data_IF_920527127144
#
_entry.id   IF_920527127144
#
_cell.length_a   1.000
_cell.length_b   1.000
_cell.length_c   1.000
_cell.angle_alpha   90.00
_cell.angle_beta   90.00
_cell.angle_gamma   90.00
#
_symmetry.space_group_name_H-M   'P 1'
#
loop_
_entity.id
_entity.type
_entity.pdbx_description
1 polymer ?
#
# COMPACT_ATOMS: atom_id res chain seq x y z
N UNK A 1 27.81 21.76 -49.51
CA UNK A 1 26.28 21.39 -48.76
C UNK A 1 26.09 20.17 -48.13
N UNK A 2 26.85 20.34 -46.65
CA UNK A 2 26.57 19.37 -45.59
C UNK A 2 26.91 19.84 -44.34
N UNK A 3 27.10 21.01 -43.39
CA UNK A 3 27.24 21.55 -42.59
C UNK A 3 25.82 22.62 -42.21
N UNK A 4 25.04 23.14 -42.92
CA UNK A 4 23.62 23.78 -42.17
C UNK A 4 22.37 22.56 -41.91
N UNK A 5 22.42 21.66 -41.92
CA UNK A 5 21.61 20.05 -41.62
C UNK A 5 22.09 20.14 -40.28
N UNK A 6 23.05 20.06 -39.42
CA UNK A 6 23.16 19.17 -38.06
C UNK A 6 22.83 20.35 -37.37
N UNK A 7 22.65 21.93 -37.05
CA UNK A 7 22.18 22.69 -36.29
C UNK A 7 20.41 22.78 -36.04
N UNK A 8 19.71 21.82 -37.04
CA UNK A 8 18.13 21.88 -36.92
C UNK A 8 17.74 20.21 -35.98
N UNK A 9 18.31 19.55 -35.62
CA UNK A 9 18.45 18.49 -35.08
C UNK A 9 18.93 18.97 -33.63
N UNK A 10 19.35 19.86 -33.40
CA UNK A 10 19.75 20.15 -31.71
C UNK A 10 18.95 20.93 -30.93
N UNK A 11 17.74 21.95 -31.92
CA UNK A 11 17.26 22.89 -31.33
C UNK A 11 15.58 22.26 -30.64
N UNK A 12 15.41 20.93 -31.00
CA UNK A 12 14.38 20.15 -30.54
C UNK A 12 14.26 19.23 -29.32
N UNK A 13 15.56 19.40 -28.73
CA UNK A 13 15.45 18.23 -27.69
C UNK A 13 15.59 19.62 -26.47
N UNK A 14 15.34 20.84 -26.61
CA UNK A 14 15.72 21.97 -25.12
C UNK A 14 14.11 22.05 -24.50
N UNK A 15 12.82 21.64 -25.29
CA UNK A 15 11.77 21.77 -24.77
C UNK A 15 11.38 20.85 -23.88
N UNK A 16 11.40 19.95 -23.64
CA UNK A 16 10.81 18.31 -22.38
C UNK A 16 11.68 18.70 -21.17
N UNK A 17 12.23 19.93 -20.51
CA UNK A 17 12.13 20.35 -19.18
C UNK A 17 10.90 20.81 -18.23
N UNK A 18 9.89 21.04 -18.93
CA UNK A 18 8.77 22.21 -17.70
C UNK A 18 7.82 21.21 -18.34
N UNK A 19 7.51 19.83 -17.73
CA UNK A 19 6.58 19.46 -16.89
C UNK A 19 6.71 18.51 -15.45
N UNK A 20 7.24 18.98 -14.27
CA UNK A 20 7.55 18.23 -13.31
C UNK A 20 7.59 19.23 -12.13
N UNK A 21 6.63 20.07 -11.54
CA UNK A 21 5.73 20.34 -10.58
C UNK A 21 4.33 20.34 -10.63
N UNK A 22 3.82 19.07 -10.22
CA UNK A 22 2.71 19.09 -9.98
C UNK A 22 2.32 19.57 -8.62
N UNK A 23 1.94 20.33 -8.15
CA UNK A 23 1.04 21.21 -6.91
C UNK A 23 0.96 20.17 -5.77
N UNK A 24 1.91 19.52 -4.95
CA UNK A 24 1.32 19.43 -3.52
C UNK A 24 0.22 19.43 -3.00
N UNK A 25 -0.61 19.11 -3.81
CA UNK A 25 -2.77 18.92 -3.56
C UNK A 25 -2.46 18.35 -2.44
N UNK A 26 -2.41 18.63 -1.13
CA UNK A 26 -3.10 17.85 0.00
C UNK A 26 -4.75 17.87 -0.02
N UNK A 27 -4.93 16.81 -0.99
CA UNK A 27 -6.24 16.53 -0.85
C UNK A 27 -7.16 15.38 0.20
N UNK A 28 -7.22 16.28 1.24
CA UNK A 28 -7.74 15.56 2.33
C UNK A 28 -8.95 15.17 1.74
N UNK A 29 -9.38 13.94 1.84
CA UNK A 29 -11.00 13.68 1.82
C UNK A 29 -10.98 12.88 -0.19
N UNK A 30 -10.61 12.15 -0.76
CA UNK A 30 -11.14 11.29 -1.59
C UNK A 30 -11.93 9.66 -1.02
N UNK A 31 -13.00 9.93 -1.27
CA UNK A 31 -13.49 8.40 -0.61
C UNK A 31 -12.67 7.15 -1.34
N UNK A 32 -12.14 6.97 -0.64
CA UNK A 32 -11.47 5.58 -0.70
C UNK A 32 -12.20 4.02 -0.55
N UNK A 33 -13.40 3.98 -0.93
CA UNK A 33 -14.36 3.08 -0.71
C UNK A 33 -13.78 1.80 -2.06
N UNK A 34 -13.36 2.37 -2.72
CA UNK A 34 -13.07 1.51 -3.82
C UNK A 34 -11.74 1.58 -4.24
N UNK A 35 -10.76 1.88 -4.04
CA UNK A 35 -9.01 1.82 -4.15
C UNK A 35 -8.07 0.69 -3.51
N UNK A 36 -9.10 0.19 -2.66
CA UNK A 36 -7.78 -0.87 -1.81
C UNK A 36 -8.56 -2.17 -2.08
N UNK A 37 -8.91 -2.63 -3.15
CA UNK A 37 -9.71 -4.24 -2.48
C UNK A 37 -8.94 -5.18 -2.85
N UNK A 38 -7.55 -5.05 -3.91
CA UNK A 38 -6.90 -5.71 -4.13
C UNK A 38 -6.11 -5.73 -2.89
N UNK A 39 -5.82 -4.82 -1.87
CA UNK A 39 -5.08 -5.04 -1.09
C UNK A 39 -5.80 -5.62 0.24
N UNK A 40 -7.27 -5.45 0.36
CA UNK A 40 -7.90 -6.09 1.68
C UNK A 40 -7.86 -7.63 1.26
N UNK A 41 -7.89 -7.78 -0.07
CA UNK A 41 -8.13 -9.48 -0.77
C UNK A 41 -7.02 -9.92 -0.47
N UNK A 42 -5.79 -9.61 -0.68
CA UNK A 42 -4.07 -10.19 -0.38
C UNK A 42 -4.30 -9.86 1.27
N UNK A 43 -4.11 -8.99 1.93
CA UNK A 43 -4.78 -9.32 3.48
C UNK A 43 -5.67 -10.77 4.21
N UNK A 44 -6.60 -10.48 3.12
CA UNK A 44 -7.62 -11.72 4.03
C UNK A 44 -7.51 -13.02 3.61
N UNK A 45 -6.63 -13.20 2.32
CA UNK A 45 -6.03 -14.49 1.62
C UNK A 45 -4.86 -14.83 3.07
N UNK A 46 -4.49 -13.68 3.82
CA UNK A 46 -2.93 -14.27 4.46
C UNK A 46 -3.54 -14.36 5.91
N UNK A 47 -4.81 -13.86 6.44
CA UNK A 47 -5.32 -14.59 7.21
C UNK A 47 -6.12 -15.70 7.09
N UNK A 48 -6.65 -16.33 6.18
CA UNK A 48 -6.78 -17.48 5.29
C UNK A 48 -5.58 -18.84 5.71
N UNK A 49 -4.92 -18.47 5.30
CA UNK A 49 -3.28 -18.92 5.19
C UNK A 49 -3.20 -19.13 6.37
N UNK A 50 -2.78 -18.03 7.56
CA UNK A 50 -2.58 -18.91 9.13
C UNK A 50 -3.05 -19.09 10.02
N UNK A 51 -4.64 -19.33 9.37
CA UNK A 51 -5.62 -20.07 10.29
C UNK A 51 -6.51 -18.90 11.06
N UNK A 52 -5.98 -17.73 10.71
CA UNK A 52 -6.93 -16.17 11.71
C UNK A 52 -8.03 -15.92 10.66
N UNK A 53 -8.73 -16.47 9.92
CA UNK A 53 -9.67 -15.68 9.38
C UNK A 53 -10.77 -16.19 10.19
N UNK A 54 -10.98 -16.93 11.11
CA UNK A 54 -12.24 -17.53 12.27
C UNK A 54 -12.36 -16.23 13.39
N UNK A 55 -11.10 -15.53 13.37
CA UNK A 55 -11.08 -14.55 14.38
C UNK A 55 -11.55 -12.88 14.04
N UNK A 56 -11.81 -12.89 12.39
CA UNK A 56 -12.11 -11.64 12.09
C UNK A 56 -14.00 -11.51 11.44
N UNK A 57 -14.68 -10.95 11.13
CA UNK A 57 -16.21 -10.92 10.54
C UNK A 57 -15.70 -10.88 8.89
N UNK A 58 -16.29 -11.80 8.33
CA UNK A 58 -16.34 -12.07 6.74
C UNK A 58 -16.42 -11.09 5.98
N UNK A 59 -16.02 -9.53 6.67
CA UNK A 59 -16.71 -8.53 5.54
C UNK A 59 -15.68 -7.38 4.99
N UNK A 60 -14.99 -7.82 4.18
CA UNK A 60 -13.61 -7.19 3.28
C UNK A 60 -14.37 -5.89 2.91
N UNK A 61 -15.79 -5.55 2.93
CA UNK A 61 -16.00 -3.98 2.70
C UNK A 61 -15.89 -3.15 3.97
N UNK A 62 -15.92 -3.12 4.86
CA UNK A 62 -15.57 -2.86 6.28
C UNK A 62 -14.28 -2.61 6.70
N UNK A 63 -13.18 -3.38 6.27
CA UNK A 63 -11.98 -3.58 6.80
C UNK A 63 -11.65 -2.32 6.30
N UNK A 64 -10.97 -1.56 7.11
CA UNK A 64 -9.76 -0.24 7.24
C UNK A 64 -8.55 -0.15 6.90
N UNK A 65 -7.95 0.67 5.81
CA UNK A 65 -6.82 0.28 4.84
C UNK A 65 -6.13 1.98 5.94
N UNK A 66 -4.77 1.70 6.13
CA UNK A 66 -4.41 3.10 6.95
C UNK A 66 -2.62 3.06 5.73
N UNK A 67 -2.41 4.62 5.86
CA UNK A 67 -0.65 4.47 5.92
C UNK A 67 0.22 4.12 6.98
N UNK A 68 0.92 3.51 7.02
CA UNK A 68 1.98 3.10 8.39
C UNK A 68 3.19 3.13 7.88
N UNK A 69 4.04 4.10 8.43
CA UNK A 69 5.91 3.86 8.54
C UNK A 69 5.93 2.44 9.44
N UNK A 70 6.79 1.19 9.02
CA UNK A 70 6.98 0.07 9.87
C UNK A 70 7.82 0.17 11.20
N UNK A 71 7.94 -0.16 11.92
CA UNK A 71 8.28 -0.23 13.27
C UNK A 71 8.48 -1.16 14.31
N UNK A 72 9.50 -1.52 15.11
CA UNK A 72 9.84 -2.71 15.70
C UNK A 72 8.81 -3.39 16.15
N UNK A 73 7.76 -2.72 16.28
CA UNK A 73 6.38 -3.78 16.78
C UNK A 73 5.45 -4.81 15.88
N UNK A 74 5.91 -4.65 14.36
CA UNK A 74 5.85 -5.56 13.67
C UNK A 74 6.31 -6.88 13.75
N UNK A 75 6.06 -7.65 13.27
CA UNK A 75 6.83 -9.57 12.71
C UNK A 75 6.88 -9.25 11.04
N UNK A 76 8.07 -9.14 10.86
CA UNK A 76 8.43 -8.49 9.31
C UNK A 76 8.67 -10.46 8.75
N UNK A 77 7.87 -10.01 7.73
CA UNK A 77 7.92 -11.81 6.62
C UNK A 77 9.46 -11.33 5.83
N UNK A 78 9.85 -9.79 5.67
CA UNK A 78 10.84 -9.68 4.68
C UNK A 78 11.43 -8.00 5.36
N UNK A 79 12.71 -8.10 5.58
CA UNK A 79 13.46 -7.05 6.31
C UNK A 79 14.13 -5.99 5.25
N UNK A 80 13.39 -6.63 4.17
CA UNK A 80 13.69 -5.42 3.18
C UNK A 80 12.85 -4.04 2.97
N UNK A 81 11.68 -4.00 3.82
CA UNK A 81 10.37 -3.20 4.46
C UNK A 81 10.64 -2.53 5.64
N UNK A 82 12.15 -2.82 6.48
CA UNK A 82 12.10 -1.91 7.92
C UNK A 82 12.04 -0.82 7.71
N UNK A 83 11.15 0.17 8.40
CA UNK A 83 11.37 1.48 7.82
C UNK A 83 10.57 2.39 6.76
N UNK A 84 10.19 1.28 5.89
CA UNK A 84 8.95 1.84 5.04
C UNK A 84 7.96 2.13 4.94
N UNK A 85 7.57 2.74 4.51
CA UNK A 85 5.62 3.48 4.33
C UNK A 85 5.39 2.52 3.42
N UNK A 86 4.21 1.67 4.20
CA UNK A 86 3.43 0.82 3.57
C UNK A 86 1.65 0.72 4.08
N UNK A 87 1.16 -0.15 3.60
CA UNK A 87 -0.55 -0.17 3.98
C UNK A 87 -0.92 -1.18 4.85
N UNK A 88 -1.37 -0.28 5.99
CA UNK A 88 -2.28 -1.48 7.25
C UNK A 88 -3.72 -1.72 7.26
N UNK A 89 -4.04 -3.02 6.75
CA UNK A 89 -5.23 -3.79 6.83
C UNK A 89 -5.67 -4.08 7.93
N UNK A 90 -7.19 -3.79 8.93
CA UNK A 90 -7.60 -4.17 10.20
C UNK A 90 -8.58 -4.63 9.70
N UNK A 91 -8.90 -5.63 10.09
CA UNK A 91 -10.54 -5.87 10.22
C UNK A 91 -11.24 -6.11 11.58
N UNK A 92 -12.65 -6.33 11.23
CA UNK A 92 -12.63 -6.20 12.85
C UNK A 92 -13.01 -7.84 13.17
N UNK A 93 -13.23 -7.66 14.81
CA UNK A 93 -12.87 -9.33 15.30
C UNK A 93 -14.75 -9.45 15.40
N UNK A 94 -14.71 -10.97 15.23
CA UNK A 94 -16.02 -11.68 15.72
C UNK A 94 -16.39 -11.44 17.56
N UNK A 95 -18.04 -11.33 17.55
CA UNK A 95 -17.77 -10.84 18.93
C UNK A 95 -17.49 -12.11 19.62
N UNK A 96 -16.86 -11.30 20.96
CA UNK A 96 -16.49 -12.77 21.98
C UNK A 96 -15.30 -13.27 21.35
N UNK A 97 -14.54 -12.35 20.40
CA UNK A 97 -13.29 -13.68 19.80
C UNK A 97 -12.02 -13.16 21.35
N UNK A 98 -11.29 -14.49 21.90
CA UNK A 98 -10.86 -14.97 22.82
C UNK A 98 -9.33 -14.26 22.40
N UNK A 99 -8.87 -13.67 21.12
CA UNK A 99 -7.49 -13.44 20.82
C UNK A 99 -7.80 -12.45 19.21
N UNK A 100 -7.34 -11.06 19.22
CA UNK A 100 -7.89 -10.57 18.25
C UNK A 100 -7.60 -10.88 17.06
N UNK A 101 -8.16 -9.98 15.99
CA UNK A 101 -7.26 -10.20 14.27
C UNK A 101 -6.07 -9.74 14.20
N UNK A 102 -5.24 -10.26 14.06
CA UNK A 102 -3.60 -9.64 13.36
C UNK A 102 -4.14 -8.13 12.84
N UNK A 103 -3.24 -7.12 12.77
CA UNK A 103 -3.10 -5.80 11.66
C UNK A 103 -2.18 -6.62 10.51
N UNK A 104 -2.73 -6.44 9.33
CA UNK A 104 -1.59 -6.99 8.53
C UNK A 104 -0.92 -5.74 7.29
N UNK A 105 -0.15 -5.70 6.95
CA UNK A 105 0.65 -4.69 6.46
C UNK A 105 0.95 -5.13 5.23
N UNK A 106 0.74 -4.68 4.05
CA UNK A 106 0.65 -5.05 2.21
C UNK A 106 1.54 -3.99 1.83
N UNK A 107 2.60 -4.37 0.92
CA UNK A 107 3.25 -3.40 -0.13
C UNK A 107 2.13 -2.76 -0.96
N UNK A 108 1.71 -1.16 -0.67
CA UNK A 108 0.98 -1.32 -2.09
C UNK A 108 1.40 -0.97 -3.29
N UNK A 109 2.10 -1.44 -4.05
CA UNK A 109 2.51 -1.83 -5.52
C UNK A 109 2.25 -3.14 -5.63
N UNK A 110 2.39 -4.12 -4.69
CA UNK A 110 2.62 -5.48 -5.40
C UNK A 110 1.75 -6.48 -4.60
N UNK A 111 0.87 -5.51 -3.83
CA UNK A 111 -0.50 -6.05 -2.58
C UNK A 111 0.52 -7.59 -1.79
N UNK A 112 1.80 -7.40 -1.77
CA UNK A 112 2.15 -8.68 -0.90
C UNK A 112 2.06 -8.38 0.43
N UNK A 113 2.09 -9.42 1.05
CA UNK A 113 2.12 -9.26 2.48
C UNK A 113 3.24 -9.48 3.14
N UNK A 114 3.98 -8.31 3.76
CA UNK A 114 4.79 -8.11 4.53
C UNK A 114 5.30 -8.28 5.99
N UNK A 115 4.45 -7.52 6.12
CA UNK A 115 4.59 -7.97 7.77
C UNK A 115 2.79 -7.97 8.72
N UNK A 116 3.14 -8.18 10.10
CA UNK A 116 1.29 -8.20 10.46
C UNK A 116 2.10 -7.90 11.91
N UNK A 117 0.98 -7.38 12.80
CA UNK A 117 0.96 -7.16 14.07
C UNK A 117 -0.12 -8.12 15.17
N UNK A 118 0.21 -9.09 15.69
CA UNK A 118 -0.38 -10.29 16.23
C UNK A 118 -1.22 -8.88 17.17
N UNK A 119 -2.84 -9.72 17.39
CA UNK A 119 -3.94 -8.63 18.91
C UNK A 119 -3.68 -9.18 19.78
N UNK A 120 -3.98 -8.89 21.00
CA UNK A 120 -3.92 -10.31 22.12
C UNK A 120 -5.55 -10.12 22.34
#
# INVERSE_FOLDING_TARGET
MKLKFMYFALAVFSIMLIMGCSNKQVIENSNDMDSHEDVKAAAWEFLKEEGWQDQAKDDLQIAKVKEVIIDNKYILLDKAYDGKEVLSVSFEDVDNAVTGTPLILVDPNTNKVIAYLPTE
#
